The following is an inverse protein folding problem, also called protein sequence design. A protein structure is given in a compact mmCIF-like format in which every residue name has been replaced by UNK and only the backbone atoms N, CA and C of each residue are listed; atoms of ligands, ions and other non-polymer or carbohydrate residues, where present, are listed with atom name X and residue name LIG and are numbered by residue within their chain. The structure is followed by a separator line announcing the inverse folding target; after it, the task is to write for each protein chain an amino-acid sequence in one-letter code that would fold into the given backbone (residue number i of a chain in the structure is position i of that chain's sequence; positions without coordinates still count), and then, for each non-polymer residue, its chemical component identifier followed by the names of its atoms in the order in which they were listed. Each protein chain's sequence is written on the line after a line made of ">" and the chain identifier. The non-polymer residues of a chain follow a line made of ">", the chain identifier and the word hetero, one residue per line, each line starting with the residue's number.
data_IF_765957216709
#
_entry.id   IF_765957216709
#
_cell.length_a   1.000
_cell.length_b   1.000
_cell.length_c   1.000
_cell.angle_alpha   90.00
_cell.angle_beta   90.00
_cell.angle_gamma   90.00
#
_symmetry.space_group_name_H-M   'P 1'
#
loop_
_entity.id
_entity.type
_entity.pdbx_description
1 polymer ?
#
# COMPACT_ATOMS: atom_id res chain seq x y z
N UNK A 1 7.17 29.50 -1.36
CA UNK A 1 7.52 28.27 -0.83
C UNK A 1 8.25 27.96 -2.49
N UNK A 2 9.17 27.72 -2.20
CA UNK A 2 10.22 27.07 -3.42
C UNK A 2 9.08 26.04 -4.09
N UNK A 3 9.41 26.11 -5.23
CA UNK A 3 8.78 25.32 -6.17
C UNK A 3 9.23 23.65 -5.66
N UNK A 4 7.82 23.03 -5.80
CA UNK A 4 8.00 21.32 -5.00
C UNK A 4 8.65 20.75 -6.52
N UNK A 5 9.34 19.72 -5.93
CA UNK A 5 10.49 18.81 -7.17
C UNK A 5 9.64 17.85 -7.74
N UNK A 6 10.05 17.60 -9.02
CA UNK A 6 8.94 17.43 -9.97
C UNK A 6 9.46 16.02 -10.65
N UNK A 7 10.93 15.83 -9.77
CA UNK A 7 11.55 14.59 -10.64
C UNK A 7 12.67 14.16 -9.70
N UNK A 8 13.21 13.17 -9.35
CA UNK A 8 14.09 12.46 -8.32
C UNK A 8 15.40 13.24 -7.94
N UNK A 9 15.99 13.77 -9.13
CA UNK A 9 16.66 14.90 -8.86
C UNK A 9 16.92 16.27 -8.58
N UNK A 10 15.99 16.58 -8.88
CA UNK A 10 15.47 17.79 -7.67
C UNK A 10 14.71 17.24 -6.65
N UNK A 11 14.57 16.43 -6.46
CA UNK A 11 14.06 15.91 -4.62
C UNK A 11 15.39 15.42 -3.95
N UNK A 12 16.22 15.09 -4.41
CA UNK A 12 17.24 15.17 -3.81
C UNK A 12 17.95 16.73 -3.24
N UNK A 13 18.02 17.23 -4.20
CA UNK A 13 19.18 18.51 -3.93
C UNK A 13 17.93 18.99 -3.29
N UNK A 14 16.30 19.21 -3.17
CA UNK A 14 15.59 19.96 -2.10
C UNK A 14 15.36 19.25 -1.13
N UNK A 15 15.26 18.11 -0.95
CA UNK A 15 16.08 17.45 0.40
C UNK A 15 16.96 16.92 1.02
N UNK A 16 18.22 17.99 0.44
CA UNK A 16 19.78 18.10 1.05
C UNK A 16 19.90 19.30 1.68
N UNK A 17 18.18 19.93 1.50
CA UNK A 17 18.70 20.61 3.49
C UNK A 17 17.79 20.32 4.27
N UNK A 18 17.99 20.03 5.61
CA UNK A 18 17.20 19.67 6.50
C UNK A 18 15.76 20.59 7.09
N UNK A 19 15.87 22.32 6.84
CA UNK A 19 15.02 22.74 7.17
C UNK A 19 13.97 22.58 5.97
N UNK A 20 14.21 22.72 5.07
CA UNK A 20 13.55 22.33 3.84
C UNK A 20 12.58 20.81 4.11
N UNK A 21 13.31 19.95 4.35
CA UNK A 21 12.47 18.38 4.91
C UNK A 21 11.18 18.56 5.86
N UNK A 22 11.95 19.53 6.79
CA UNK A 22 11.35 19.76 8.28
C UNK A 22 9.62 21.18 7.77
N UNK A 23 10.04 21.58 6.68
CA UNK A 23 9.05 22.44 6.28
C UNK A 23 8.03 22.01 5.66
N UNK A 24 8.87 20.81 4.73
CA UNK A 24 7.45 19.81 3.77
C UNK A 24 6.85 18.75 4.94
N UNK A 25 7.57 18.56 5.66
CA UNK A 25 6.57 17.67 7.06
C UNK A 25 5.40 18.64 7.45
N UNK A 26 6.23 20.02 7.91
CA UNK A 26 5.08 20.85 8.68
C UNK A 26 4.06 21.66 8.29
N UNK A 27 4.20 21.01 6.45
CA UNK A 27 3.19 21.90 5.56
C UNK A 27 2.12 20.78 5.39
N UNK A 28 2.20 19.72 5.24
CA UNK A 28 1.61 18.43 5.16
C UNK A 28 1.04 18.67 6.13
N UNK A 29 1.53 18.24 7.48
CA UNK A 29 0.81 17.56 8.78
C UNK A 29 0.20 18.63 9.51
N UNK A 30 0.59 19.84 9.62
CA UNK A 30 -0.11 20.84 10.08
C UNK A 30 -0.30 22.19 9.01
N UNK A 31 -1.92 22.38 8.28
CA UNK A 31 -1.18 23.20 6.99
C UNK A 31 -2.10 25.01 7.65
N UNK A 32 -2.42 24.97 9.36
CA UNK A 32 -1.92 26.10 9.45
C UNK A 32 -0.84 26.67 10.00
N UNK A 33 -0.13 26.27 9.47
CA UNK A 33 1.89 26.27 9.59
C UNK A 33 1.95 26.35 11.05
N UNK A 34 1.28 25.95 12.26
CA UNK A 34 1.18 25.85 13.50
C UNK A 34 1.08 24.17 14.33
N UNK A 35 2.84 23.92 14.25
CA UNK A 35 3.26 22.68 14.96
C UNK A 35 2.13 22.20 16.00
N UNK A 36 1.27 21.56 16.34
CA UNK A 36 0.94 20.97 17.29
C UNK A 36 1.13 19.72 18.66
N UNK A 37 1.19 20.19 20.28
CA UNK A 37 2.31 19.18 20.81
C UNK A 37 1.48 17.91 20.73
N UNK A 38 1.79 16.32 20.55
CA UNK A 38 1.85 15.37 20.41
C UNK A 38 1.06 14.69 21.64
N UNK A 39 1.76 15.56 22.80
CA UNK A 39 1.33 14.89 24.16
C UNK A 39 -0.03 15.27 24.81
N UNK A 40 0.05 16.66 24.52
CA UNK A 40 -1.18 17.47 25.40
C UNK A 40 -1.96 18.46 23.88
N UNK A 41 -1.61 18.46 22.74
CA UNK A 41 -2.64 19.11 21.78
C UNK A 41 -2.43 20.85 21.78
N UNK A 42 -1.27 21.03 22.82
CA UNK A 42 -1.27 22.59 22.35
C UNK A 42 -0.34 23.34 21.59
N UNK A 43 -0.51 24.32 21.26
CA UNK A 43 -0.20 24.86 20.10
C UNK A 43 0.81 25.80 19.94
N UNK A 44 1.09 26.35 21.23
CA UNK A 44 2.16 27.75 21.35
C UNK A 44 3.51 26.43 21.72
N UNK A 45 4.64 27.41 21.20
CA UNK A 45 6.09 25.91 21.78
C UNK A 45 6.92 26.98 21.37
N UNK A 46 8.09 27.09 21.98
CA UNK A 46 9.59 27.14 21.37
C UNK A 46 10.36 26.57 20.34
N UNK A 47 10.65 27.09 19.25
CA UNK A 47 11.27 26.62 18.30
C UNK A 47 13.36 26.35 18.58
N UNK A 48 13.51 25.12 18.70
CA UNK A 48 15.06 24.93 19.10
C UNK A 48 15.74 25.05 17.97
N UNK A 49 16.30 26.02 17.38
CA UNK A 49 16.73 25.66 15.94
C UNK A 49 18.02 24.86 15.89
N UNK A 50 18.67 24.74 16.82
CA UNK A 50 19.81 23.96 16.55
C UNK A 50 19.95 22.39 16.84
N UNK A 51 18.49 22.48 17.57
CA UNK A 51 17.92 21.11 17.64
C UNK A 51 16.71 20.25 16.79
N UNK A 52 16.36 21.21 16.07
CA UNK A 52 15.57 21.33 15.29
C UNK A 52 14.00 20.64 15.84
N UNK A 53 13.90 21.00 16.97
CA UNK A 53 12.57 20.33 17.67
C UNK A 53 12.14 21.69 18.53
N UNK A 54 10.86 21.68 18.56
CA UNK A 54 9.48 22.30 19.27
C UNK A 54 9.39 21.95 20.63
N UNK A 55 9.82 22.70 22.10
CA UNK A 55 9.39 22.43 23.11
C UNK A 55 8.27 23.33 23.50
N UNK A 56 6.69 22.51 23.81
CA UNK A 56 5.66 23.02 24.07
C UNK A 56 6.21 23.65 25.26
N UNK A 57 4.66 24.84 25.46
CA UNK A 57 4.70 25.93 26.52
C UNK A 57 3.97 25.58 27.59
N UNK A 58 2.97 24.37 27.22
CA UNK A 58 2.33 23.95 28.46
C UNK A 58 2.43 22.59 29.51
N UNK A 59 3.14 21.52 28.51
CA UNK A 59 3.90 20.32 29.09
C UNK A 59 5.19 20.14 29.07
N UNK A 60 6.06 21.20 28.63
CA UNK A 60 7.43 20.77 28.75
C UNK A 60 7.57 20.33 27.65
N UNK A 61 7.54 19.12 27.47
CA UNK A 61 7.70 18.20 26.34
C UNK A 61 8.61 18.84 24.68
N UNK A 62 9.61 17.89 24.96
CA UNK A 62 10.39 18.52 23.55
C UNK A 62 9.42 17.20 22.56
N UNK A 63 9.46 17.61 21.42
CA UNK A 63 8.97 16.69 19.80
C UNK A 63 9.59 17.82 19.02
N UNK A 64 9.72 16.75 17.91
CA UNK A 64 10.00 16.73 16.52
C UNK A 64 9.16 16.41 15.27
N UNK A 65 9.14 16.59 14.12
CA UNK A 65 8.15 16.47 12.87
C UNK A 65 7.74 14.71 12.96
N UNK A 66 9.15 13.69 13.58
CA UNK A 66 8.58 12.72 13.45
C UNK A 66 8.18 12.19 14.38
N UNK A 67 7.83 13.02 15.95
CA UNK A 67 6.65 12.04 16.78
C UNK A 67 5.65 11.87 16.30
N UNK A 68 4.76 11.10 16.29
CA UNK A 68 3.71 10.54 16.34
C UNK A 68 3.65 10.32 14.70
N UNK A 69 4.63 9.96 13.68
CA UNK A 69 4.35 9.99 12.20
C UNK A 69 4.97 8.31 12.35
N UNK A 70 4.92 8.20 11.26
CA UNK A 70 5.82 6.49 10.73
C UNK A 70 7.57 6.67 10.83
N UNK A 71 8.10 7.58 10.85
CA UNK A 71 9.19 7.98 11.08
C UNK A 71 9.72 8.16 12.37
N UNK A 72 8.96 7.83 13.46
CA UNK A 72 9.02 8.06 14.83
C UNK A 72 10.30 6.93 15.27
N UNK A 73 11.17 7.52 16.49
CA UNK A 73 12.01 6.25 17.20
C UNK A 73 13.17 6.05 15.83
N UNK A 74 13.53 6.84 14.64
CA UNK A 74 14.59 6.20 13.46
C UNK A 74 15.51 7.49 13.64
N UNK A 75 16.74 6.72 13.95
CA UNK A 75 18.03 7.33 13.63
C UNK A 75 18.27 7.76 12.32
N UNK A 76 17.73 6.99 11.07
CA UNK A 76 17.79 7.49 10.22
C UNK A 76 17.26 8.98 9.82
N UNK A 77 18.17 10.01 8.86
CA UNK A 77 17.48 11.05 8.93
C UNK A 77 16.46 11.58 8.10
N UNK A 78 15.65 12.39 8.37
CA UNK A 78 14.66 12.85 7.40
C UNK A 78 14.90 12.60 5.79
N UNK A 79 15.82 13.52 5.45
CA UNK A 79 15.86 13.33 4.35
C UNK A 79 15.73 11.98 3.03
N UNK A 80 16.80 11.24 3.99
CA UNK A 80 16.41 9.76 3.83
C UNK A 80 14.92 9.08 3.60
N UNK A 81 14.14 9.88 4.66
CA UNK A 81 12.86 9.13 4.68
C UNK A 81 12.17 9.72 3.32
N UNK A 82 12.74 11.05 3.71
CA UNK A 82 11.41 11.61 2.31
C UNK A 82 11.75 10.63 0.83
N UNK A 83 13.27 10.92 0.67
CA UNK A 83 14.15 10.21 -0.53
C UNK A 83 13.33 8.85 -0.79
N UNK A 84 13.48 8.07 0.00
CA UNK A 84 12.90 7.03 0.04
C UNK A 84 11.45 6.46 -0.38
N UNK A 85 10.53 7.35 0.66
CA UNK A 85 9.17 7.97 0.30
C UNK A 85 9.23 8.27 -1.23
N UNK A 86 9.81 8.91 -1.88
CA UNK A 86 9.47 9.91 -3.11
C UNK A 86 10.07 8.04 -4.35
N UNK A 87 10.93 7.71 -3.88
CA UNK A 87 11.58 6.29 -4.62
C UNK A 87 10.19 5.25 -4.76
N UNK A 88 9.99 4.92 -3.55
CA UNK A 88 8.72 3.86 -3.40
C UNK A 88 7.41 4.26 -4.25
N UNK A 89 6.72 5.36 -4.23
CA UNK A 89 5.37 5.89 -4.76
C UNK A 89 6.04 6.34 -6.20
N UNK A 90 7.07 6.26 -6.92
CA UNK A 90 7.20 6.84 -8.27
C UNK A 90 7.81 5.67 -8.71
N UNK A 91 8.61 5.00 -8.25
CA UNK A 91 9.09 3.63 -9.25
C UNK A 91 8.18 2.69 -9.59
N UNK A 92 7.70 2.85 -10.53
CA UNK A 92 7.13 2.08 -11.77
C UNK A 92 6.76 0.45 -11.22
N UNK A 93 7.87 0.01 -11.32
CA UNK A 93 8.19 -1.72 -10.73
C UNK A 93 8.59 -1.68 -9.04
N UNK A 94 8.35 -0.82 -8.16
CA UNK A 94 8.64 -0.41 -7.06
C UNK A 94 10.31 -0.57 -6.90
N UNK A 95 10.68 -0.76 -5.75
CA UNK A 95 12.24 -0.18 -5.22
C UNK A 95 12.58 -1.70 -3.91
N UNK A 96 13.87 -2.05 -4.66
CA UNK A 96 14.38 -2.89 -3.64
C UNK A 96 15.12 -2.78 -2.30
N UNK A 97 14.98 -3.43 -1.51
CA UNK A 97 15.77 -2.83 -0.24
C UNK A 97 17.32 -2.93 -0.67
N UNK A 98 17.39 -3.58 -1.09
CA UNK A 98 19.46 -3.66 -2.03
C UNK A 98 19.86 -2.55 -2.42
N UNK A 99 18.61 -2.04 -3.39
CA UNK A 99 18.71 -0.99 -3.83
C UNK A 99 18.88 0.52 -3.47
N UNK A 100 17.52 0.25 -2.31
CA UNK A 100 17.61 1.52 -1.86
C UNK A 100 18.69 1.59 -1.08
N UNK A 101 19.35 0.69 -0.40
CA UNK A 101 20.41 0.71 0.71
C UNK A 101 21.40 1.59 0.03
N UNK A 102 21.90 0.98 -1.16
CA UNK A 102 22.64 1.66 -1.82
C UNK A 102 22.94 3.23 -2.17
N UNK A 103 21.67 3.02 -2.58
CA UNK A 103 21.18 4.50 -3.08
C UNK A 103 20.99 5.68 -2.04
N UNK A 104 20.85 5.22 -1.08
CA UNK A 104 20.74 6.47 0.55
C UNK A 104 22.09 5.51 1.62
N UNK A 105 22.99 5.17 0.91
CA UNK A 105 23.84 4.55 1.71
C UNK A 105 23.84 4.52 3.49
N UNK A 106 22.89 3.56 3.48
CA UNK A 106 22.67 2.71 4.60
C UNK A 106 22.20 0.95 4.74
N UNK A 107 22.53 0.87 5.53
CA UNK A 107 22.70 -0.39 5.76
C UNK A 107 20.96 -1.25 4.75
N UNK A 108 21.20 -2.64 4.32
CA UNK A 108 20.30 -3.58 3.78
C UNK A 108 18.73 -3.46 4.74
N UNK A 109 19.28 -4.02 5.71
CA UNK A 109 18.36 -4.23 6.87
C UNK A 109 17.58 -2.88 7.30
N UNK A 110 18.26 -1.66 7.62
CA UNK A 110 17.70 -0.96 7.71
C UNK A 110 16.93 -0.30 6.36
N UNK A 111 17.06 -0.56 4.97
CA UNK A 111 16.65 0.28 4.37
C UNK A 111 15.03 -1.03 4.18
N UNK A 112 15.14 -1.86 4.11
CA UNK A 112 14.17 -3.14 4.01
C UNK A 112 13.19 -2.32 5.04
N UNK A 113 13.03 -2.01 6.32
CA UNK A 113 12.31 -1.56 7.85
C UNK A 113 11.77 -0.42 7.14
N UNK A 114 12.95 0.85 6.26
CA UNK A 114 12.25 1.69 6.02
C UNK A 114 11.05 1.52 5.16
N UNK A 115 11.23 0.77 3.87
CA UNK A 115 10.16 0.32 3.35
C UNK A 115 8.84 -0.39 3.72
N UNK A 116 9.44 -0.97 4.79
CA UNK A 116 8.05 -1.87 5.59
C UNK A 116 7.17 -0.63 6.10
N UNK A 117 8.15 -0.07 7.30
CA UNK A 117 7.14 1.40 7.67
C UNK A 117 6.63 2.05 6.24
N UNK A 118 6.70 2.65 5.55
CA UNK A 118 6.33 3.21 4.30
C UNK A 118 5.43 2.61 3.56
N UNK A 119 5.44 1.33 3.23
CA UNK A 119 4.20 0.30 3.10
C UNK A 119 2.93 0.45 3.71
N UNK A 120 3.28 0.00 5.15
CA UNK A 120 2.01 0.00 6.24
C UNK A 120 1.65 1.95 5.89
N UNK A 121 2.45 3.19 5.84
CA UNK A 121 1.87 4.36 5.79
C UNK A 121 0.92 4.13 4.40
N UNK A 122 1.38 3.27 3.23
CA UNK A 122 0.49 3.26 2.20
C UNK A 122 -1.22 2.68 2.59
N UNK A 123 -1.24 1.81 3.52
CA UNK A 123 -2.45 1.29 3.40
C UNK A 123 -3.64 1.94 3.09
N UNK A 124 -4.58 1.39 2.17
CA UNK A 124 -5.70 2.74 2.57
C UNK A 124 -6.88 1.73 3.26
N UNK A 125 -6.96 2.84 4.13
CA UNK A 125 -7.98 2.69 5.33
C UNK A 125 -9.49 3.17 5.19
N UNK A 126 -9.70 3.77 3.28
CA UNK A 126 -10.66 4.43 3.10
C UNK A 126 -12.26 3.11 3.38
N UNK A 127 -13.06 4.10 4.00
CA UNK A 127 -14.40 3.13 4.76
C UNK A 127 -15.68 3.67 3.66
N UNK A 128 -15.02 4.04 2.44
CA UNK A 128 -16.22 4.22 1.25
C UNK A 128 -16.00 3.57 0.66
N UNK A 129 -16.78 2.53 0.58
CA UNK A 129 -16.89 1.49 -0.65
C UNK A 129 -17.31 1.45 -2.00
N UNK A 130 -16.84 1.05 -2.91
CA UNK A 130 -16.68 0.67 -4.53
C UNK A 130 -18.02 0.63 -4.92
N UNK A 131 -18.18 1.32 -6.57
CA UNK A 131 -19.43 1.04 -6.83
C UNK A 131 -20.43 2.12 -6.66
N UNK A 132 -21.46 1.81 -7.01
CA UNK A 132 -23.27 2.39 -6.72
C UNK A 132 -24.13 2.05 -8.05
N UNK A 133 -25.44 2.43 -7.75
CA UNK A 133 -26.03 2.12 -9.07
C UNK A 133 -25.50 2.57 -10.41
N UNK A 134 -25.93 2.10 -11.62
CA UNK A 134 -24.90 2.35 -12.92
C UNK A 134 -23.28 2.17 -13.00
N UNK A 135 -22.64 1.61 -11.85
CA UNK A 135 -21.06 1.63 -12.23
C UNK A 135 -20.88 0.27 -11.97
N UNK A 136 -19.79 -0.38 -12.18
CA UNK A 136 -19.29 -1.67 -12.87
C UNK A 136 -18.04 -2.11 -11.76
N UNK A 137 -18.29 -3.21 -11.21
CA UNK A 137 -17.09 -3.36 -10.31
C UNK A 137 -16.82 -4.69 -10.95
N UNK A 138 -15.09 -5.29 -11.21
CA UNK A 138 -14.85 -6.48 -11.20
C UNK A 138 -14.50 -6.82 -10.26
N UNK A 139 -14.26 -7.97 -10.12
CA UNK A 139 -13.98 -9.15 -8.37
C UNK A 139 -13.30 -10.25 -9.18
N UNK A 140 -11.90 -10.83 -8.70
CA UNK A 140 -11.36 -11.59 -8.93
C UNK A 140 -9.91 -12.07 -7.89
N UNK A 141 -9.79 -13.04 -8.06
CA UNK A 141 -8.55 -13.90 -6.95
C UNK A 141 -7.50 -14.02 -7.73
N UNK A 142 -6.07 -13.95 -7.11
CA UNK A 142 -5.05 -14.63 -7.59
C UNK A 142 -4.05 -15.00 -6.78
N UNK A 143 -3.15 -16.14 -6.66
CA UNK A 143 -2.75 -16.82 -5.93
C UNK A 143 -1.31 -16.89 -5.99
N UNK A 144 -0.90 -16.48 -4.85
CA UNK A 144 0.89 -16.09 -5.16
C UNK A 144 1.50 -16.68 -3.63
N UNK A 145 2.74 -17.09 -4.75
CA UNK A 145 3.72 -18.55 -3.84
C UNK A 145 4.46 -18.61 -4.86
N UNK A 146 5.11 -19.46 -4.30
CA UNK A 146 6.27 -20.01 -5.02
C UNK A 146 5.99 -21.46 -6.13
N UNK A 147 6.63 -21.60 -6.97
CA UNK A 147 6.05 -22.79 -8.20
C UNK A 147 6.89 -24.32 -7.55
N UNK A 148 5.73 -25.44 -7.52
CA UNK A 148 6.20 -26.80 -6.83
C UNK A 148 7.78 -27.12 -7.71
N UNK A 149 7.59 -26.72 -8.61
CA UNK A 149 8.99 -26.78 -9.56
C UNK A 149 10.62 -26.87 -8.79
N UNK A 150 10.52 -25.70 -7.48
CA UNK A 150 11.41 -24.67 -7.35
C UNK A 150 11.43 -25.12 -6.02
N UNK A 151 10.81 -26.11 -5.57
CA UNK A 151 10.85 -26.60 -4.07
C UNK A 151 11.87 -27.85 -4.12
N UNK A 152 12.13 -28.08 -2.95
CA UNK A 152 12.86 -29.25 -2.69
C UNK A 152 11.64 -30.58 -2.99
N UNK A 153 12.47 -31.22 -2.94
CA UNK A 153 11.74 -33.37 -3.36
C UNK A 153 10.62 -33.33 -2.07
N UNK A 154 11.34 -33.37 -0.79
CA UNK A 154 9.86 -33.42 -0.16
C UNK A 154 8.92 -32.70 -0.07
N UNK A 155 9.09 -31.07 0.28
CA UNK A 155 8.28 -30.35 0.08
C UNK A 155 7.19 -30.33 -0.97
N UNK A 156 7.87 -30.54 -2.36
CA UNK A 156 7.32 -30.60 -3.27
C UNK A 156 6.10 -31.83 -2.81
N UNK A 157 6.27 -32.87 -2.70
CA UNK A 157 5.68 -34.17 -2.63
C UNK A 157 4.52 -33.89 -1.90
N UNK A 158 4.96 -33.03 -0.34
CA UNK A 158 3.70 -32.56 0.28
C UNK A 158 2.57 -31.61 -0.32
N UNK A 159 3.20 -30.75 -1.50
CA UNK A 159 2.09 -29.85 -2.20
C UNK A 159 1.36 -30.47 -3.57
N UNK A 160 1.72 -31.41 -3.98
CA UNK A 160 1.47 -32.28 -4.99
C UNK A 160 0.13 -33.15 -4.32
N UNK A 161 0.38 -33.49 -3.38
CA UNK A 161 -0.27 -34.54 -2.76
C UNK A 161 -1.64 -33.65 -1.98
N UNK A 162 -1.23 -32.55 -1.65
CA UNK A 162 -2.05 -31.46 -0.91
C UNK A 162 -3.12 -30.91 -1.83
N UNK A 163 -2.98 -30.90 -3.15
CA UNK A 163 -3.73 -30.18 -4.36
C UNK A 163 -3.86 -28.70 -4.23
N UNK A 164 -4.38 -28.46 -5.30
CA UNK A 164 -4.55 -26.84 -5.76
C UNK A 164 -3.52 -25.72 -5.54
N UNK A 165 -4.08 -24.94 -4.67
CA UNK A 165 -3.78 -24.19 -4.58
C UNK A 165 -2.55 -24.03 -3.13
N UNK A 166 -2.42 -25.10 -2.52
CA UNK A 166 -1.79 -25.06 -1.04
C UNK A 166 -0.39 -24.45 -0.59
N UNK A 167 -0.49 -23.70 0.43
CA UNK A 167 0.92 -23.19 0.43
C UNK A 167 1.05 -22.00 -0.29
N UNK A 168 -0.07 -21.25 -0.85
CA UNK A 168 -0.23 -19.78 -1.72
C UNK A 168 -1.04 -19.15 -0.92
N UNK A 169 -0.82 -17.97 -0.63
CA UNK A 169 -1.29 -16.51 0.06
C UNK A 169 -2.43 -16.20 -1.43
N UNK A 170 -3.41 -16.25 -0.98
CA UNK A 170 -4.60 -15.80 -1.35
C UNK A 170 -4.83 -14.43 -1.71
N UNK A 171 -4.76 -13.74 -2.56
CA UNK A 171 -5.06 -12.22 -2.53
C UNK A 171 -6.66 -12.08 -3.60
N UNK A 172 -7.74 -11.38 -2.86
CA UNK A 172 -8.74 -10.69 -4.15
C UNK A 172 -8.61 -9.61 -3.90
N UNK A 173 -8.72 -9.25 -5.10
CA UNK A 173 -9.34 -7.82 -5.91
C UNK A 173 -10.74 -7.09 -5.86
N UNK A 174 -11.06 -5.98 -6.15
CA UNK A 174 -12.16 -5.47 -6.46
C UNK A 174 -11.78 -4.04 -7.48
N UNK A 175 -11.91 -3.95 -8.37
CA UNK A 175 -11.76 -2.85 -9.24
C UNK A 175 -13.41 -2.11 -9.65
N UNK A 176 -13.29 -0.69 -9.39
CA UNK A 176 -14.30 -0.32 -9.89
C UNK A 176 -13.88 0.59 -11.32
N UNK A 177 -14.24 0.38 -11.80
CA UNK A 177 -13.74 0.44 -13.63
C UNK A 177 -14.24 2.00 -13.85
N UNK A 178 -15.39 2.57 -13.25
CA UNK A 178 -15.29 4.27 -13.38
C UNK A 178 -14.69 5.08 -12.55
N UNK A 179 -14.08 5.07 -11.12
CA UNK A 179 -13.22 5.33 -10.69
C UNK A 179 -11.89 5.09 -10.59
N UNK A 180 -11.87 3.72 -11.41
CA UNK A 180 -10.72 3.40 -11.52
C UNK A 180 -9.82 2.92 -10.45
N UNK A 181 -10.34 2.89 -9.35
CA UNK A 181 -9.80 2.00 -8.29
C UNK A 181 -9.89 0.71 -7.57
N UNK A 182 -8.71 0.38 -7.77
CA UNK A 182 -8.34 -1.04 -6.99
C UNK A 182 -8.82 -1.15 -5.06
N UNK A 183 -9.24 -2.13 -4.86
CA UNK A 183 -9.08 -2.30 -3.42
C UNK A 183 -8.65 -4.21 -3.57
N UNK A 184 -7.56 -4.28 -2.95
CA UNK A 184 -6.78 -5.94 -2.75
C UNK A 184 -6.71 -6.13 -1.33
N UNK A 185 -6.76 -7.12 -0.88
CA UNK A 185 -6.96 -8.04 0.50
C UNK A 185 -6.13 -9.13 0.12
N UNK A 186 -5.35 -10.06 1.25
CA UNK A 186 -4.74 -11.01 1.96
C UNK A 186 -6.34 -11.83 2.46
N UNK A 187 -6.92 -13.19 1.65
CA UNK A 187 -7.76 -13.80 2.18
C UNK A 187 -7.24 -14.88 2.76
N UNK A 188 -7.79 -15.82 3.65
CA UNK A 188 -7.17 -16.86 4.43
C UNK A 188 -7.92 -18.29 3.08
N UNK A 189 -8.99 -18.22 2.39
CA UNK A 189 -9.39 -18.91 1.90
C UNK A 189 -10.17 -19.03 0.21
N UNK A 190 -10.13 -19.37 -0.30
CA UNK A 190 -11.88 -19.05 -1.51
C UNK A 190 -13.20 -19.64 -1.03
N UNK A 191 -13.57 -19.65 0.07
CA UNK A 191 -14.98 -20.44 0.93
C UNK A 191 -15.14 -19.01 0.37
N UNK A 192 -17.08 -19.31 -0.27
CA UNK A 192 -17.62 -18.43 -0.36
C UNK A 192 -18.18 -17.57 0.93
N UNK A 193 -18.25 -17.88 1.77
CA UNK A 193 -18.42 -17.09 3.29
C UNK A 193 -17.00 -15.70 2.95
N UNK A 194 -16.34 -16.31 3.10
CA UNK A 194 -15.16 -15.24 2.82
C UNK A 194 -14.82 -14.38 1.75
N UNK A 195 -15.37 -14.83 0.50
CA UNK A 195 -14.94 -14.22 -0.65
C UNK A 195 -16.51 -12.87 -0.98
N UNK A 196 -17.46 -13.62 -0.59
CA UNK A 196 -18.49 -12.96 -0.23
C UNK A 196 -18.77 -11.60 0.76
N UNK A 197 -18.33 -11.84 1.62
CA UNK A 197 -18.58 -11.48 3.07
C UNK A 197 -16.92 -10.14 2.46
N UNK A 198 -16.36 -10.19 1.87
CA UNK A 198 -15.22 -9.10 1.10
C UNK A 198 -16.28 -8.23 0.37
N UNK A 199 -16.50 -9.33 -0.78
CA UNK A 199 -17.88 -8.01 -1.35
C UNK A 199 -18.78 -7.09 -0.76
N UNK A 200 -19.62 -8.03 0.28
CA UNK A 200 -20.07 -6.67 1.55
C UNK A 200 -19.87 -5.65 1.82
N UNK A 201 -18.62 -5.90 2.45
CA UNK A 201 -18.12 -4.75 3.24
C UNK A 201 -17.49 -3.67 1.99
N UNK A 202 -16.91 -3.87 0.89
CA UNK A 202 -16.08 -3.03 0.30
C UNK A 202 -16.99 -2.74 -0.78
N UNK A 203 -18.13 -2.95 -1.58
CA UNK A 203 -19.05 -3.21 -2.42
C UNK A 203 -20.27 -2.08 -2.20
N UNK A 204 -20.79 -1.25 -3.25
CA UNK A 204 -21.97 -1.09 -2.33
C UNK A 204 -23.37 -1.49 -3.26
N UNK A 205 -24.73 -1.54 -2.43
CA UNK A 205 -25.45 -2.31 -2.94
C UNK A 205 -26.21 -1.84 -4.65
N UNK A 206 -26.75 -2.92 -5.20
CA UNK A 206 -26.85 -2.36 -6.71
C UNK A 206 -25.81 -1.77 -7.70
N UNK A 207 -24.90 -2.35 -7.20
CA UNK A 207 -23.48 -1.94 -8.31
C UNK A 207 -23.99 -3.72 -9.44
N UNK A 208 -23.03 -3.35 -10.27
CA UNK A 208 -23.38 -4.16 -11.52
C UNK A 208 -21.48 -5.05 -11.06
N UNK A 209 -21.20 -6.16 -10.58
CA UNK A 209 -20.45 -6.84 -10.10
C UNK A 209 -20.13 -8.22 -11.48
N UNK A 210 -18.82 -7.99 -12.16
CA UNK A 210 -18.57 -8.97 -12.47
C UNK A 210 -17.59 -9.69 -12.01
N UNK A 211 -17.53 -11.08 -11.99
CA UNK A 211 -16.82 -12.31 -11.72
C UNK A 211 -16.51 -13.03 -12.62
N UNK A 212 -15.40 -14.53 -12.48
CA UNK A 212 -15.25 -15.55 -12.75
C UNK A 212 -16.73 -16.15 -12.57
N UNK A 213 -16.54 -17.68 -13.59
CA UNK A 213 -17.43 -18.15 -12.96
C UNK A 213 -17.45 -19.43 -11.81
N UNK A 214 -16.82 -19.11 -10.61
CA UNK A 214 -16.79 -19.85 -9.82
C UNK A 214 -17.60 -19.93 -9.05
N UNK A 215 -18.12 -20.87 -8.25
CA UNK A 215 -19.43 -20.98 -7.67
C UNK A 215 -19.37 -20.54 -6.19
N UNK A 216 -18.08 -19.87 -5.71
CA UNK A 216 -18.39 -18.67 -4.45
C UNK A 216 -18.67 -17.35 -4.67
N UNK A 217 -18.98 -17.39 -5.68
CA UNK A 217 -20.08 -16.34 -6.08
C UNK A 217 -22.00 -16.29 -6.44
N UNK A 218 -22.07 -17.73 -6.35
CA UNK A 218 -23.05 -17.76 -6.26
C UNK A 218 -24.20 -17.37 -5.78
N UNK A 219 -25.04 -17.01 -5.38
CA UNK A 219 -26.01 -15.89 -4.94
C UNK A 219 -25.71 -14.05 -4.67
N UNK A 220 -24.80 -13.93 -5.18
CA UNK A 220 -24.30 -12.27 -5.15
C UNK A 220 -25.33 -11.47 -5.84
N UNK A 221 -26.54 -11.81 -7.12
CA UNK A 221 -27.52 -11.56 -7.09
C UNK A 221 -28.81 -11.00 -6.93
N UNK A 222 -28.91 -11.43 -5.30
CA UNK A 222 -30.06 -11.17 -4.51
C UNK A 222 -29.36 -9.61 -4.00
N UNK A 223 -28.14 -9.17 -4.26
CA UNK A 223 -27.91 -7.81 -3.79
C UNK A 223 -26.74 -6.90 -5.10
N UNK A 224 -26.45 -7.54 -6.06
CA UNK A 224 -25.70 -7.06 -7.04
C UNK A 224 -26.67 -7.60 -8.43
N UNK A 225 -26.29 -6.06 -9.56
CA UNK A 225 -26.68 -7.08 -10.75
C UNK A 225 -25.57 -7.66 -10.95
N UNK A 226 -25.28 -9.21 -11.02
CA UNK A 226 -24.53 -10.09 -10.77
C UNK A 226 -24.08 -10.73 -12.87
N UNK A 227 -23.42 -10.66 -13.01
CA UNK A 227 -23.00 -11.48 -14.34
C UNK A 227 -21.04 -11.33 -13.99
N UNK A 228 -21.43 -13.31 -14.94
CA UNK A 228 -19.90 -13.65 -14.98
C UNK A 228 -19.42 -13.86 -16.16
N UNK A 229 -17.81 -14.68 -16.17
CA UNK A 229 -17.62 -15.04 -17.50
C UNK A 229 -17.15 -15.93 -17.43
N UNK A 230 -17.50 -17.25 -18.11
CA UNK A 230 -16.70 -18.61 -18.14
C UNK A 230 -15.64 -18.56 -19.19
N UNK A 231 -14.29 -18.37 -18.66
CA UNK A 231 -13.22 -18.15 -19.20
C UNK A 231 -13.15 -19.68 -19.73
N UNK A 232 -13.28 -20.91 -19.93
CA UNK A 232 -13.19 -21.81 -20.61
C UNK A 232 -14.05 -21.70 -21.96
N UNK A 233 -14.82 -21.09 -22.00
CA UNK A 233 -15.76 -20.65 -23.17
C UNK A 233 -15.26 -19.41 -24.15
N UNK A 234 -15.08 -18.28 -23.38
CA UNK A 234 -14.89 -16.95 -23.89
C UNK A 234 -14.29 -16.09 -22.53
N UNK A 235 -13.32 -15.62 -23.49
CA UNK A 235 -12.18 -14.21 -22.38
C UNK A 235 -13.28 -13.01 -22.07
N UNK A 236 -14.15 -13.10 -23.11
CA UNK A 236 -14.94 -11.41 -23.03
C UNK A 236 -15.86 -12.22 -23.57
N UNK A 237 -17.31 -11.16 -22.84
CA UNK A 237 -18.91 -11.49 -22.99
C UNK A 237 -19.21 -9.93 -23.26
N UNK A 238 -19.09 -9.41 -23.70
CA UNK A 238 -19.50 -7.96 -23.91
C UNK A 238 -18.53 -6.83 -23.20
N UNK A 239 -19.07 -6.69 -22.14
CA UNK A 239 -18.94 -5.53 -20.92
C UNK A 239 -18.51 -6.79 -19.81
N UNK A 240 -19.03 -7.72 -19.92
CA UNK A 240 -18.56 -8.51 -18.94
C UNK A 240 -17.20 -9.58 -18.91
N UNK A 241 -16.33 -8.74 -18.21
CA UNK A 241 -14.89 -9.45 -18.33
C UNK A 241 -13.77 -9.11 -16.69
N UNK A 242 -12.96 -9.71 -16.34
CA UNK A 242 -12.09 -9.29 -15.47
C UNK A 242 -10.97 -8.43 -15.85
N UNK A 243 -10.66 -8.05 -17.08
CA UNK A 243 -9.43 -7.60 -17.69
C UNK A 243 -8.63 -6.65 -16.95
N UNK A 244 -9.10 -5.73 -16.47
CA UNK A 244 -8.85 -4.18 -15.53
C UNK A 244 -8.03 -5.98 -14.25
N UNK A 245 -8.14 -6.12 -13.51
CA UNK A 245 -7.51 -7.03 -12.86
C UNK A 245 -6.72 -7.91 -12.99
N UNK A 246 -6.76 -8.46 -14.14
CA UNK A 246 -5.92 -9.36 -14.93
C UNK A 246 -4.94 -8.60 -15.13
N UNK A 247 -4.85 -7.16 -15.62
CA UNK A 247 -3.92 -6.28 -15.70
C UNK A 247 -2.98 -6.16 -14.20
N UNK A 248 -3.86 -5.33 -13.64
CA UNK A 248 -3.18 -5.27 -12.01
C UNK A 248 -2.34 -6.91 -12.06
N UNK A 249 -3.12 -7.88 -11.63
CA UNK A 249 -2.19 -9.11 -11.09
C UNK A 249 -1.37 -9.59 -11.84
N UNK A 250 -1.03 -9.07 -13.13
CA UNK A 250 -0.01 -9.61 -13.91
C UNK A 250 1.54 -8.10 -13.44
N UNK A 251 1.01 -6.80 -13.45
CA UNK A 251 1.98 -5.76 -12.61
C UNK A 251 2.23 -6.49 -11.60
N UNK A 252 1.32 -6.37 -10.54
CA UNK A 252 1.71 -6.91 -9.46
C UNK A 252 3.13 -8.39 -8.95
N UNK A 253 2.40 -9.49 -10.23
CA UNK A 253 3.47 -10.43 -9.65
C UNK A 253 4.26 -10.31 -10.49
N UNK A 254 4.70 -9.49 -11.64
CA UNK A 254 6.23 -8.82 -12.28
C UNK A 254 7.18 -7.76 -11.30
N UNK A 255 6.15 -7.38 -10.10
CA UNK A 255 6.95 -6.78 -9.07
C UNK A 255 7.58 -7.47 -8.14
N UNK A 256 6.96 -8.72 -8.05
CA UNK A 256 7.08 -9.94 -6.96
C UNK A 256 8.31 -10.00 -7.25
N UNK A 257 8.37 -10.69 -8.76
CA UNK A 257 9.76 -11.69 -9.17
C UNK A 257 10.85 -10.90 -9.43
N UNK A 258 10.24 -9.82 -9.83
CA UNK A 258 11.66 -9.20 -10.51
C UNK A 258 12.37 -7.93 -9.67
N UNK A 259 11.34 -7.34 -8.86
CA UNK A 259 11.83 -6.40 -8.06
C UNK A 259 12.43 -6.93 -6.73
N UNK A 260 10.87 -7.34 -5.84
CA UNK A 260 11.55 -7.94 -4.39
C UNK A 260 11.98 -9.60 -4.27
N UNK A 261 11.88 -10.04 -5.55
CA UNK A 261 12.84 -11.83 -5.92
C UNK A 261 11.69 -12.53 -4.66
N UNK A 262 11.95 -12.38 -3.21
CA UNK A 262 10.85 -13.59 -2.66
C UNK A 262 10.72 -12.72 -1.08
N UNK A 263 9.07 -12.61 -1.37
CA UNK A 263 8.48 -11.79 0.01
C UNK A 263 7.63 -13.24 0.45
N UNK A 264 8.36 -12.90 2.30
CA UNK A 264 7.49 -14.08 2.64
C UNK A 264 6.19 -14.05 2.76
N UNK A 265 5.08 -14.94 2.70
CA UNK A 265 3.44 -14.60 3.03
C UNK A 265 3.26 -13.89 4.26
N UNK A 266 3.67 -13.60 5.19
CA UNK A 266 3.66 -12.62 6.51
C UNK A 266 3.11 -11.38 6.13
N UNK A 267 4.13 -10.73 5.08
CA UNK A 267 4.70 -9.88 4.65
C UNK A 267 3.94 -9.38 3.37
N UNK A 268 2.96 -10.22 2.84
CA UNK A 268 2.72 -9.93 1.38
C UNK A 268 1.52 -8.33 1.45
N UNK A 269 0.97 -8.63 1.96
CA UNK A 269 -0.23 -7.43 2.08
C UNK A 269 0.44 -6.12 2.16
N UNK A 270 1.55 -6.15 2.65
CA UNK A 270 2.21 -4.60 2.45
C UNK A 270 2.66 -4.20 1.27
N UNK A 271 3.63 -5.39 0.48
CA UNK A 271 3.79 -5.32 -0.93
C UNK A 271 2.49 -5.40 -1.95
N UNK A 272 0.87 -5.51 -1.57
CA UNK A 272 -0.38 -5.20 -2.06
C UNK A 272 -0.48 -3.81 -1.58
N UNK A 273 -0.38 -3.16 -0.15
CA UNK A 273 -0.72 -2.33 -0.01
C UNK A 273 0.14 -0.97 -1.03
N UNK A 274 1.06 -0.90 -1.33
CA UNK A 274 1.92 0.07 -2.08
C UNK A 274 1.52 -0.71 -3.51
N UNK A 275 1.36 -1.74 -4.25
CA UNK A 275 1.26 -1.77 -5.75
C UNK A 275 -0.24 -0.64 -5.72
N UNK A 276 -1.20 -1.48 -4.87
CA UNK A 276 -2.97 -0.89 -5.13
C UNK A 276 -2.88 0.66 -4.45
N UNK A 277 -1.54 1.27 -4.35
CA UNK A 277 -1.09 3.11 -4.25
C UNK A 277 -0.74 3.50 -5.17
N UNK A 278 0.18 2.46 -5.92
CA UNK A 278 0.60 3.26 -7.25
C UNK A 278 -0.16 3.19 -8.07
N UNK A 279 -1.14 1.70 -8.73
CA UNK A 279 -2.32 1.86 -9.31
C UNK A 279 -3.38 2.90 -9.07
N UNK A 280 -3.71 3.34 -7.86
CA UNK A 280 -4.45 4.23 -8.08
C UNK A 280 -4.02 5.75 -8.14
N UNK A 281 -3.25 5.66 -7.63
CA UNK A 281 -2.42 7.07 -7.94
C UNK A 281 -1.21 7.41 -9.32
N UNK A 282 -1.80 6.22 -9.87
CA UNK A 282 -1.27 6.53 -11.67
C UNK A 282 -2.00 7.87 -12.20
N UNK A 283 -1.15 8.16 -13.66
CA UNK A 283 -1.34 9.75 -14.05
C UNK A 283 -2.60 8.54 -14.91
N UNK A 284 -3.93 9.55 -15.75
CA UNK A 284 -4.44 9.14 -16.37
C UNK A 284 -4.65 10.65 -17.27
N UNK A 285 -5.39 10.34 -18.70
CA UNK A 285 -5.68 11.49 -19.39
C UNK A 285 -6.87 12.22 -18.35
N UNK A 286 -7.91 12.06 -17.91
CA UNK A 286 -8.46 12.56 -16.90
C UNK A 286 -8.40 13.01 -15.57
N UNK A 287 -6.93 12.51 -15.22
CA UNK A 287 -6.25 12.72 -14.09
C UNK A 287 -4.68 12.90 -14.03
N UNK A 288 -4.33 13.64 -14.59
CA UNK A 288 -3.20 14.19 -14.91
C UNK A 288 -1.88 13.93 -13.75
N UNK A 289 -1.79 12.97 -12.85
CA UNK A 289 -0.86 13.24 -11.65
C UNK A 289 0.65 12.93 -12.19
N UNK A 290 1.02 13.97 -11.47
CA UNK A 290 2.87 13.61 -12.11
C UNK A 290 3.60 13.06 -10.42
N UNK A 291 4.41 13.20 -10.31
CA UNK A 291 5.49 12.83 -9.33
C UNK A 291 5.44 12.92 -8.17
N UNK A 292 5.32 14.57 -7.97
CA UNK A 292 5.55 15.39 -6.94
C UNK A 292 3.75 15.02 -6.12
N UNK A 293 2.13 15.28 -6.75
CA UNK A 293 1.28 14.97 -6.42
C UNK A 293 1.26 13.35 -5.97
N UNK A 294 1.83 11.89 -6.06
CA UNK A 294 1.64 10.91 -5.32
C UNK A 294 2.47 10.96 -4.42
N UNK A 295 3.76 11.59 -4.18
CA UNK A 295 4.42 11.71 -3.12
C UNK A 295 3.42 12.82 -1.93
N UNK A 296 3.24 13.86 -2.12
CA UNK A 296 1.92 14.74 -1.67
C UNK A 296 1.01 13.86 -0.75
N UNK A 297 0.48 13.07 -1.65
CA UNK A 297 -0.51 12.03 -0.97
C UNK A 297 -0.11 11.16 -0.25
N UNK A 298 1.15 10.50 -0.21
CA UNK A 298 1.81 9.96 0.63
C UNK A 298 2.73 9.79 1.33
N UNK A 299 2.58 11.38 1.81
CA UNK A 299 3.16 12.18 2.86
C UNK A 299 1.99 12.27 3.92
N UNK A 300 1.14 12.50 3.56
CA UNK A 300 -0.65 12.60 3.88
C UNK A 300 -0.55 11.72 4.80
N UNK A 301 0.15 10.29 4.55
CA UNK A 301 -0.65 8.97 5.02
C UNK A 301 0.23 8.59 6.41
N UNK A 302 1.56 9.03 5.78
CA UNK A 302 2.48 8.86 7.42
C UNK A 302 2.37 9.08 8.77
N UNK A 303 1.13 10.43 9.03
CA UNK A 303 0.79 10.58 10.49
C UNK A 303 0.09 9.50 10.95
N UNK A 304 0.12 9.84 12.22
CA UNK A 304 -1.03 9.24 13.09
C UNK A 304 -0.62 7.52 12.94
N UNK A 305 0.28 7.42 12.45
CA UNK A 305 0.88 5.76 11.89
C UNK A 305 2.22 5.24 12.82
N UNK A 306 2.74 4.41 13.16
CA UNK A 306 3.43 3.58 14.12
C UNK A 306 3.76 2.11 13.79
N UNK A 307 4.96 1.71 12.92
CA UNK A 307 5.33 0.49 13.21
C UNK A 307 6.69 0.13 14.11
N UNK A 308 6.69 -0.62 14.86
CA UNK A 308 8.14 -1.02 15.39
C UNK A 308 8.31 -2.60 14.80
N UNK A 309 9.75 -2.48 15.36
CA UNK A 309 10.32 -3.73 14.49
C UNK A 309 9.73 -4.89 15.02
N UNK A 310 9.49 -4.98 16.46
CA UNK A 310 8.74 -6.09 17.29
C UNK A 310 7.22 -6.26 16.58
N UNK A 311 6.49 -5.52 16.49
CA UNK A 311 5.40 -5.75 15.45
C UNK A 311 5.92 -6.15 14.21
N UNK A 312 6.46 -5.60 13.58
CA UNK A 312 6.92 -6.17 12.22
C UNK A 312 7.00 -7.70 11.95
N UNK A 313 8.36 -8.18 12.80
CA UNK A 313 8.77 -9.19 13.16
C UNK A 313 7.75 -10.24 13.60
N UNK A 314 6.67 -9.76 14.39
CA UNK A 314 5.70 -10.89 15.09
C UNK A 314 6.05 -11.15 16.23
N UNK A 315 7.09 -10.83 16.80
CA UNK A 315 7.80 -10.57 17.96
C UNK A 315 7.18 -10.62 19.72
N UNK A 316 5.37 -9.51 19.12
CA UNK A 316 4.73 -9.26 20.09
C UNK A 316 3.65 -9.88 20.28
N UNK A 317 3.47 -11.37 19.66
CA UNK A 317 2.11 -12.01 20.14
C UNK A 317 1.24 -12.04 18.92
N UNK A 318 1.13 -10.48 18.80
CA UNK A 318 -0.25 -9.62 17.55
C UNK A 318 0.15 -10.91 16.10
N UNK A 319 -0.69 -11.69 16.24
CA UNK A 319 -0.71 -12.41 15.13
C UNK A 319 -1.53 -11.10 14.01
N UNK A 320 -1.03 -10.97 12.72
CA UNK A 320 -1.43 -10.15 11.57
C UNK A 320 -2.74 -10.37 11.92
N UNK A 321 -4.02 -9.37 12.12
CA UNK A 321 -5.05 -9.97 11.58
C UNK A 321 -5.06 -9.96 10.26
N UNK A 322 -5.65 -10.59 9.56
CA UNK A 322 -5.43 -10.69 8.17
C UNK A 322 -6.93 -10.23 7.57
#
# INVERSE_FOLDING_TARGET
>A
MPEKPKTLQAAIQYFSDPDACIQTVVAMRWPDGKPTCPACGHKEHYYLAKQRRWKCKECWKQFSVKVGSIFEDSAIPLDKWLIALWMLVNCKNGISSYELAKDLGITQKSAWFVLQRLRWALKNNSIRKLGGPDTEVEVDETFIGGKAKNMHKERRLRYEQAGGHHGKAVVMGMLDRDARQIRATVVPNVKRETLQTEVLNNVKYGTKVYTDSAPAYDLLHWRYIHDFVNHAERYVDGQVHTNGLENFWSLFKRNLRGTYVSVEPFHLFRYLDEQVFRYNNRATKENPLNDADRFDMAVRKIFGKRLTFASLTGKLGETAAF
#
